data_IF_581091168512
#
_entry.id   IF_581091168512
#
_cell.length_a   1.000
_cell.length_b   1.000
_cell.length_c   1.000
_cell.angle_alpha   90.00
_cell.angle_beta   90.00
_cell.angle_gamma   90.00
#
_symmetry.space_group_name_H-M   'P 1'
#
loop_
_entity.id
_entity.type
_entity.pdbx_description
1 polymer ?
#
# COMPACT_ATOMS: atom_id res chain seq x y z
N UNK A 1 10.08 -10.71 -11.09
CA UNK A 1 10.41 -9.59 -11.96
C UNK A 1 11.32 -8.33 -10.97
N UNK A 2 12.59 -8.37 -11.18
CA UNK A 2 13.37 -7.51 -10.24
C UNK A 2 11.87 -6.16 -9.67
N UNK A 3 12.31 -5.88 -8.50
CA UNK A 3 11.63 -4.80 -7.82
C UNK A 3 11.52 -3.32 -8.40
N UNK A 4 12.80 -3.22 -9.26
CA UNK A 4 12.99 -2.25 -10.40
C UNK A 4 12.68 -2.18 -11.29
N UNK A 5 11.81 -3.28 -11.54
CA UNK A 5 11.52 -3.71 -13.36
C UNK A 5 9.77 -3.11 -13.15
N UNK A 6 9.44 -3.72 -11.60
CA UNK A 6 8.29 -3.54 -11.21
C UNK A 6 7.42 -1.77 -11.01
N UNK A 7 8.59 -1.36 -10.51
CA UNK A 7 8.68 0.25 -9.77
C UNK A 7 9.12 0.85 -11.34
N UNK A 8 9.64 0.84 -12.21
CA UNK A 8 9.73 1.33 -13.44
C UNK A 8 8.67 1.35 -14.15
N UNK A 9 7.76 0.17 -14.15
CA UNK A 9 6.42 0.03 -15.05
C UNK A 9 5.09 0.29 -14.02
N UNK A 10 5.28 1.51 -12.58
CA UNK A 10 4.24 1.47 -11.74
C UNK A 10 4.33 2.93 -12.83
N UNK A 11 3.02 3.65 -12.91
CA UNK A 11 2.33 4.66 -13.93
C UNK A 11 2.16 5.49 -12.46
N UNK A 12 3.26 6.14 -11.30
CA UNK A 12 3.21 6.63 -10.29
C UNK A 12 2.34 7.66 -9.86
N UNK A 13 2.29 8.73 -11.06
CA UNK A 13 1.25 9.78 -11.22
C UNK A 13 -0.31 9.03 -11.30
N UNK A 14 -0.64 8.24 -12.38
CA UNK A 14 -2.09 8.12 -12.12
C UNK A 14 -2.51 6.75 -11.13
N UNK A 15 -1.48 6.32 -10.52
CA UNK A 15 -2.10 5.58 -8.70
C UNK A 15 -2.30 6.63 -7.73
N UNK A 16 -1.61 7.51 -7.79
CA UNK A 16 -1.85 8.80 -6.62
C UNK A 16 -2.89 9.39 -7.19
N UNK A 17 -3.43 9.39 -8.25
CA UNK A 17 -4.48 10.27 -8.76
C UNK A 17 -5.84 9.58 -8.99
N UNK A 18 -5.95 8.05 -9.18
CA UNK A 18 -7.19 7.05 -8.90
C UNK A 18 -7.24 6.51 -7.28
N UNK A 19 -6.40 6.84 -6.10
CA UNK A 19 -6.26 7.08 -5.15
C UNK A 19 -6.97 7.98 -4.47
N UNK A 20 -6.85 9.71 -4.78
CA UNK A 20 -7.11 10.59 -4.48
C UNK A 20 -8.88 10.47 -4.81
N UNK A 21 -9.27 10.29 -6.16
CA UNK A 21 -10.47 10.15 -6.53
C UNK A 21 -11.33 9.31 -5.73
N UNK A 22 -10.50 8.05 -5.41
CA UNK A 22 -11.39 6.93 -4.51
C UNK A 22 -11.20 7.38 -3.08
N UNK A 23 -10.45 8.59 -2.43
CA UNK A 23 -10.51 9.12 -1.50
C UNK A 23 -11.35 9.90 -1.08
N UNK A 24 -11.66 11.48 -2.21
CA UNK A 24 -12.59 11.90 -2.35
C UNK A 24 -14.18 11.76 -2.20
N UNK A 25 -14.54 10.20 -2.17
CA UNK A 25 -16.07 9.60 -2.25
C UNK A 25 -16.05 8.86 -0.73
N UNK A 26 -14.70 9.26 0.09
CA UNK A 26 -15.37 8.40 1.31
C UNK A 26 -14.15 8.72 2.32
N UNK A 27 -14.41 8.93 3.64
CA UNK A 27 -13.40 9.16 4.69
C UNK A 27 -12.70 8.17 5.11
N UNK A 28 -13.10 7.22 3.70
CA UNK A 28 -11.38 5.86 4.05
C UNK A 28 -10.28 6.75 3.59
N UNK A 29 -9.10 5.76 3.97
CA UNK A 29 -7.54 6.13 3.89
C UNK A 29 -7.10 5.13 3.22
N UNK A 30 -6.75 5.36 1.51
CA UNK A 30 -5.87 4.29 1.24
C UNK A 30 -3.91 4.64 0.87
N UNK A 31 -3.83 3.41 1.27
CA UNK A 31 -2.10 3.49 1.57
C UNK A 31 -1.53 2.68 0.55
N UNK A 32 -0.28 2.78 -0.24
CA UNK A 32 -0.15 1.45 -1.07
C UNK A 32 1.44 1.32 -0.84
N UNK A 33 2.25 -0.23 -0.35
CA UNK A 33 2.82 -0.19 0.33
C UNK A 33 3.72 -1.16 -0.81
N UNK A 34 4.83 -0.85 -1.07
CA UNK A 34 5.41 -1.94 -2.38
C UNK A 34 7.06 -1.91 -1.70
N UNK A 35 6.86 -3.16 -1.18
CA UNK A 35 8.01 -4.43 -0.55
C UNK A 35 9.15 -4.36 -1.20
N UNK A 36 10.16 -4.32 -1.20
CA UNK A 36 11.91 -3.85 -1.70
C UNK A 36 12.32 -4.94 -1.26
N UNK A 37 12.63 -5.71 -2.42
CA UNK A 37 13.52 -6.93 -2.88
C UNK A 37 12.47 -7.98 -1.91
N UNK A 38 13.02 -9.32 -1.69
CA UNK A 38 12.63 -10.45 -1.25
C UNK A 38 12.05 -10.44 -0.30
N UNK A 39 10.26 -10.79 0.02
CA UNK A 39 9.69 -11.26 1.26
C UNK A 39 10.18 -12.12 1.68
N UNK A 40 10.82 -12.24 2.94
CA UNK A 40 10.90 -13.63 3.65
C UNK A 40 9.58 -13.48 4.77
N UNK A 41 9.18 -14.84 4.50
CA UNK A 41 7.95 -15.33 5.36
C UNK A 41 6.77 -15.50 4.32
N UNK A 42 5.40 -14.57 5.19
CA UNK A 42 4.05 -15.03 4.63
C UNK A 42 3.96 -13.12 4.74
N UNK A 43 3.29 -12.48 3.56
CA UNK A 43 2.65 -11.52 3.24
C UNK A 43 1.88 -10.50 4.31
N UNK A 44 0.97 -11.91 4.72
CA UNK A 44 -0.37 -11.54 5.84
C UNK A 44 0.27 -10.75 6.66
N UNK A 45 1.04 -11.20 7.72
CA UNK A 45 1.87 -10.79 8.99
C UNK A 45 2.48 -9.72 8.38
N UNK A 46 3.45 -9.79 7.61
CA UNK A 46 4.51 -8.38 7.40
C UNK A 46 3.44 -6.89 6.54
N UNK A 47 2.37 -7.35 6.23
CA UNK A 47 1.32 -6.23 5.73
C UNK A 47 0.68 -5.74 7.24
N UNK A 48 0.21 -6.59 8.12
CA UNK A 48 -0.64 -5.95 9.32
C UNK A 48 1.16 -5.20 10.26
N UNK A 49 1.81 -5.56 10.34
CA UNK A 49 3.24 -4.68 10.97
C UNK A 49 3.22 -3.76 10.51
N UNK A 50 3.51 -3.81 8.82
CA UNK A 50 3.39 -2.40 8.45
C UNK A 50 2.02 -1.68 8.48
N UNK A 51 0.61 -2.36 8.22
CA UNK A 51 -0.48 -1.13 8.58
C UNK A 51 -0.71 -0.71 10.30
N UNK A 52 0.14 -1.34 10.96
CA UNK A 52 0.65 -0.96 12.01
C UNK A 52 1.24 0.24 12.52
N UNK A 53 2.88 -0.25 11.83
CA UNK A 53 3.70 0.90 11.59
C UNK A 53 3.53 2.33 11.07
N UNK A 54 2.27 2.55 10.23
CA UNK A 54 2.05 3.42 9.24
C UNK A 54 0.96 4.06 10.05
N UNK A 55 0.35 3.63 11.19
CA UNK A 55 -0.68 4.34 12.00
C UNK A 55 -2.01 4.31 11.39
N UNK A 56 -2.01 3.52 10.19
CA UNK A 56 -3.46 3.24 9.51
C UNK A 56 -5.02 2.67 10.32
N UNK A 57 -4.45 1.74 11.70
CA UNK A 57 -5.52 1.44 12.58
C UNK A 57 -6.17 2.71 13.72
N UNK A 58 -5.17 4.04 13.55
CA UNK A 58 -5.74 5.10 14.26
C UNK A 58 -6.60 6.36 13.23
N UNK A 59 -6.92 5.75 11.98
CA UNK A 59 -7.42 6.71 11.12
C UNK A 59 -9.10 6.66 12.30
N UNK A 60 -9.50 8.34 12.20
CA UNK A 60 -10.46 7.86 12.96
C UNK A 60 -11.82 7.19 12.44
N UNK A 61 -12.20 7.17 11.44
CA UNK A 61 -13.51 6.19 10.69
C UNK A 61 -12.83 4.80 11.27
N UNK A 62 -11.51 4.18 11.58
CA UNK A 62 -11.20 2.70 11.32
C UNK A 62 -11.23 2.08 9.83
N UNK A 63 -11.47 2.95 9.34
CA UNK A 63 -11.44 2.74 8.15
C UNK A 63 -10.21 3.16 6.73
N UNK A 64 -8.97 2.79 7.67
CA UNK A 64 -7.46 2.21 6.51
C UNK A 64 -7.60 1.48 6.00
N UNK A 65 -7.01 1.24 4.84
CA UNK A 65 -6.81 0.13 3.70
C UNK A 65 -5.34 0.21 3.43
N UNK A 66 -4.79 -0.92 3.95
CA UNK A 66 -3.21 -1.13 2.96
C UNK A 66 -3.77 -1.84 1.85
N UNK A 67 -2.75 -1.76 0.62
CA UNK A 67 -2.42 -2.42 -0.28
C UNK A 67 -1.20 -2.74 -0.58
N UNK A 68 -0.75 -3.77 0.26
CA UNK A 68 0.85 -4.34 0.17
C UNK A 68 1.04 -5.29 -0.70
N UNK A 69 2.40 -4.62 -1.80
CA UNK A 69 3.04 -5.81 -2.80
C UNK A 69 4.39 -5.66 -2.94
N UNK A 70 4.45 -7.34 -2.89
CA UNK A 70 5.60 -8.09 -2.92
C UNK A 70 6.01 -8.47 -4.33
N UNK A 71 6.63 -7.47 -5.07
CA UNK A 71 7.12 -8.37 -6.46
C UNK A 71 8.08 -9.43 -6.17
N UNK A 72 8.02 -10.33 -6.80
CA UNK A 72 9.29 -11.50 -6.68
C UNK A 72 10.65 -11.04 -7.45
#
# INVERSE_FOLDING_TARGET
MRTKEFLSKLEHDHIVQAIREAESKTSGQIRIFIQRGKLDGDPLPAAHRRFHRLGMHKTSGRNGVLIFVAPR
#
